data_IF_765853555159
#
_entry.id   IF_765853555159
#
_cell.length_a   1.000
_cell.length_b   1.000
_cell.length_c   1.000
_cell.angle_alpha   90.00
_cell.angle_beta   90.00
_cell.angle_gamma   90.00
#
_symmetry.space_group_name_H-M   'P 1'
#
loop_
_entity.id
_entity.type
_entity.pdbx_description
1 polymer ?
#
# COMPACT_ATOMS: atom_id res chain seq x y z
N UNK A 1 -5.57 -40.73 21.53
CA UNK A 1 -5.96 -39.99 20.92
C UNK A 1 -5.36 -39.19 20.11
N UNK A 2 -5.53 -39.35 18.62
CA UNK A 2 -4.46 -38.56 17.81
C UNK A 2 -5.25 -37.07 17.68
N UNK A 3 -4.53 -36.12 17.32
CA UNK A 3 -5.03 -34.70 17.73
C UNK A 3 -5.35 -34.90 15.30
N UNK A 4 -6.80 -34.45 15.45
CA UNK A 4 -7.14 -34.35 14.27
C UNK A 4 -6.67 -32.84 13.77
N UNK A 5 -5.29 -32.87 12.89
CA UNK A 5 -4.90 -31.79 12.24
C UNK A 5 -6.01 -31.57 11.29
N UNK A 6 -7.18 -30.53 11.73
CA UNK A 6 -7.94 -29.72 10.61
C UNK A 6 -6.59 -28.98 9.65
N UNK A 7 -6.58 -29.90 8.20
CA UNK A 7 -6.24 -28.89 7.61
C UNK A 7 -6.71 -27.52 7.33
N UNK A 8 -6.44 -26.81 7.89
CA UNK A 8 -6.08 -25.57 7.43
C UNK A 8 -5.83 -24.55 6.25
N UNK A 9 -6.53 -25.49 5.23
CA UNK A 9 -5.88 -25.40 3.91
C UNK A 9 -5.85 -24.26 3.56
N UNK A 10 -5.35 -23.66 2.52
CA UNK A 10 -4.54 -21.79 2.40
C UNK A 10 -5.77 -21.67 1.36
N UNK A 11 -6.36 -20.41 1.94
CA UNK A 11 -7.49 -19.73 0.60
C UNK A 11 -6.77 -18.26 0.20
N UNK A 12 -7.01 -17.86 -1.12
CA UNK A 12 -6.88 -16.31 -0.88
C UNK A 12 -8.56 -15.56 -1.14
N UNK A 13 -9.24 -15.15 -0.80
CA UNK A 13 -10.58 -14.87 -1.59
C UNK A 13 -10.59 -13.06 -1.54
N UNK A 14 -10.78 -12.47 -2.60
CA UNK A 14 -10.91 -11.49 -3.62
C UNK A 14 -12.44 -10.84 -3.76
N UNK A 15 -12.61 -9.31 -3.96
CA UNK A 15 -13.97 -9.30 -4.62
C UNK A 15 -13.83 -7.97 -4.92
N UNK A 16 -14.49 -7.55 -6.17
CA UNK A 16 -14.79 -6.50 -6.43
C UNK A 16 -15.83 -5.80 -6.20
N UNK A 17 -16.34 -5.23 -5.28
CA UNK A 17 -17.53 -4.43 -5.24
C UNK A 17 -18.01 -3.11 -4.89
N UNK A 18 -19.01 -1.77 -4.57
CA UNK A 18 -19.54 -1.12 -4.25
C UNK A 18 -18.99 0.23 -5.37
N UNK A 19 -19.26 0.05 -6.21
CA UNK A 19 -18.63 1.05 -7.20
C UNK A 19 -18.99 2.85 -7.32
N UNK A 20 -18.15 3.55 -6.38
CA UNK A 20 -19.32 4.82 -6.25
C UNK A 20 -18.13 5.97 -6.84
N UNK A 21 -19.09 6.84 -7.14
CA UNK A 21 -18.71 8.07 -8.24
C UNK A 21 -18.06 9.16 -7.39
N UNK A 22 -16.97 9.76 -7.60
CA UNK A 22 -15.92 10.46 -7.31
C UNK A 22 -16.30 11.62 -7.93
N UNK A 23 -16.12 12.66 -7.60
CA UNK A 23 -16.56 14.26 -8.15
C UNK A 23 -15.06 15.04 -7.64
N UNK A 24 -13.75 15.27 -8.25
CA UNK A 24 -12.77 15.42 -7.33
C UNK A 24 -13.07 17.12 -7.26
N UNK A 25 -12.97 17.74 -8.61
CA UNK A 25 -13.10 19.12 -9.19
C UNK A 25 -13.82 19.32 -10.12
N UNK A 26 -14.68 20.43 -10.60
CA UNK A 26 -16.03 20.99 -11.47
C UNK A 26 -16.11 19.82 -12.72
N UNK A 27 -15.02 18.99 -13.30
CA UNK A 27 -14.96 18.49 -14.55
C UNK A 27 -14.11 17.41 -14.12
N UNK A 28 -13.88 16.83 -13.38
CA UNK A 28 -12.72 15.32 -13.01
C UNK A 28 -13.91 14.32 -12.16
N UNK A 29 -14.56 13.94 -12.76
CA UNK A 29 -15.74 12.35 -12.30
C UNK A 29 -15.27 11.22 -12.47
N UNK A 30 -14.70 10.73 -11.81
CA UNK A 30 -14.01 8.66 -11.37
C UNK A 30 -15.09 8.14 -11.07
N UNK A 31 -14.97 6.64 -11.21
CA UNK A 31 -15.65 5.68 -10.64
C UNK A 31 -13.97 4.71 -9.82
N UNK A 32 -13.95 4.53 -8.99
CA UNK A 32 -13.91 3.68 -7.59
C UNK A 32 -14.59 2.18 -7.75
N UNK A 33 -14.04 1.43 -7.02
CA UNK A 33 -14.66 0.04 -6.53
C UNK A 33 -13.57 -0.21 -5.46
N UNK A 34 -14.48 -0.88 -3.82
CA UNK A 34 -14.07 -1.35 -2.88
C UNK A 34 -13.50 -2.77 -3.74
N UNK A 35 -11.91 -2.88 -3.61
CA UNK A 35 -11.68 -4.07 -3.53
C UNK A 35 -11.20 -4.82 -2.09
N UNK A 36 -11.90 -6.13 -1.65
CA UNK A 36 -12.12 -6.47 -0.45
C UNK A 36 -11.40 -7.94 -0.53
N UNK A 37 -10.58 -8.04 0.60
CA UNK A 37 -9.74 -9.30 0.01
C UNK A 37 -9.80 -9.93 1.73
N UNK A 38 -9.86 -11.44 1.79
CA UNK A 38 -9.53 -12.32 3.09
C UNK A 38 -8.91 -13.20 2.59
N UNK A 39 -7.74 -13.89 3.44
CA UNK A 39 -6.73 -14.57 3.23
C UNK A 39 -6.23 -15.69 4.91
N UNK A 40 -5.72 -16.43 4.39
CA UNK A 40 -5.05 -17.13 5.58
C UNK A 40 -3.48 -17.04 5.18
N UNK A 41 -3.36 -17.09 4.01
CA UNK A 41 -2.18 -16.90 3.38
C UNK A 41 -0.65 -16.36 4.06
N UNK A 42 0.12 -16.52 4.12
CA UNK A 42 1.51 -15.87 4.23
C UNK A 42 1.97 -15.26 3.47
N UNK A 43 1.76 -14.75 2.30
CA UNK A 43 1.71 -13.68 0.98
C UNK A 43 1.81 -12.84 0.87
N UNK A 44 0.11 -12.85 2.39
CA UNK A 44 -0.79 -11.23 2.37
C UNK A 44 0.11 -11.17 3.55
N UNK A 45 0.56 -9.44 3.96
CA UNK A 45 0.71 -8.50 5.39
C UNK A 45 -0.35 -8.49 6.20
N UNK A 46 -1.86 -8.25 5.65
CA UNK A 46 -3.05 -8.22 6.34
C UNK A 46 -3.73 -9.76 6.02
N UNK A 47 -4.46 -10.31 7.13
CA UNK A 47 -5.64 -11.10 6.76
C UNK A 47 -6.55 -10.87 6.30
N UNK A 48 -7.26 -9.51 6.56
CA UNK A 48 -8.07 -8.95 5.98
C UNK A 48 -7.98 -7.43 5.35
N UNK A 49 -8.22 -6.88 4.23
CA UNK A 49 -8.14 -5.37 3.93
C UNK A 49 -9.60 -4.77 2.64
N UNK A 50 -9.77 -3.73 3.06
CA UNK A 50 -10.67 -3.12 1.80
C UNK A 50 -9.92 -2.08 1.93
N UNK A 51 -9.76 -1.83 0.28
CA UNK A 51 -9.12 -0.32 -0.21
C UNK A 51 -10.08 0.00 -1.47
N UNK A 52 -10.05 1.28 -1.65
CA UNK A 52 -10.26 1.83 -2.50
C UNK A 52 -9.61 1.78 -4.23
N UNK A 53 -10.41 1.05 -5.50
CA UNK A 53 -9.04 1.95 -6.33
C UNK A 53 -10.26 2.15 -7.74
N UNK A 54 -9.39 3.04 -8.71
CA UNK A 54 -10.04 2.95 -10.04
C UNK A 54 -9.46 2.53 -11.13
N UNK A 55 -10.27 2.26 -12.47
CA UNK A 55 -10.20 1.65 -13.31
C UNK A 55 -8.82 1.35 -14.00
N UNK A 56 -8.03 3.31 -13.77
CA UNK A 56 -6.90 3.28 -14.81
C UNK A 56 -5.30 3.14 -13.57
N UNK A 57 -5.85 3.13 -12.61
CA UNK A 57 -5.21 2.06 -11.57
C UNK A 57 -4.79 0.78 -11.11
N UNK A 58 -5.86 0.12 -12.03
CA UNK A 58 -5.63 -1.55 -12.52
C UNK A 58 -5.00 -1.65 -13.60
N UNK A 59 -5.05 -0.62 -14.27
CA UNK A 59 -4.48 -0.84 -16.27
C UNK A 59 -2.97 -0.43 -15.74
N UNK A 60 -2.39 0.48 -13.97
CA UNK A 60 -1.10 0.57 -14.22
C UNK A 60 -0.38 -0.44 -13.30
N UNK A 61 -1.38 -1.06 -12.65
CA UNK A 61 -0.74 -2.60 -11.49
C UNK A 61 -0.27 -3.20 -12.93
N UNK A 62 -1.44 -3.73 -13.97
CA UNK A 62 -1.34 -4.96 -14.82
C UNK A 62 0.16 -4.66 -15.65
N UNK A 63 0.56 -3.10 -15.79
CA UNK A 63 1.75 -2.86 -16.55
C UNK A 63 3.07 -2.63 -15.94
N UNK A 64 2.94 -2.63 -14.53
CA UNK A 64 3.90 -3.24 -13.63
C UNK A 64 4.03 -4.94 -13.30
N UNK A 65 2.81 -5.60 -13.25
CA UNK A 65 3.09 -6.83 -13.23
C UNK A 65 4.01 -7.65 -14.73
N UNK A 66 3.24 -6.72 -15.68
CA UNK A 66 4.35 -7.41 -16.80
C UNK A 66 5.65 -6.91 -17.16
N UNK A 67 6.02 -5.73 -16.45
CA UNK A 67 7.51 -5.71 -16.58
C UNK A 67 8.33 -7.04 -15.65
N UNK A 68 8.11 -7.03 -14.39
CA UNK A 68 8.07 -7.70 -13.53
C UNK A 68 8.13 -9.28 -14.09
N UNK A 69 7.25 -10.01 -15.04
CA UNK A 69 6.60 -11.04 -15.05
C UNK A 69 6.83 -11.33 -16.76
N UNK A 70 7.63 -11.25 -17.78
CA UNK A 70 7.50 -11.90 -18.85
C UNK A 70 7.49 -12.60 -19.52
N UNK A 71 7.36 -13.94 -18.76
CA UNK A 71 7.24 -15.33 -19.32
C UNK A 71 5.52 -15.96 -19.21
N UNK A 72 4.95 -14.86 -18.30
CA UNK A 72 3.58 -15.01 -17.73
C UNK A 72 2.41 -13.78 -18.44
N UNK A 73 1.74 -14.84 -19.44
CA UNK A 73 0.62 -14.69 -20.01
C UNK A 73 -0.59 -13.84 -19.17
N UNK A 74 -0.52 -12.39 -18.59
CA UNK A 74 -1.16 -11.94 -17.58
C UNK A 74 -2.92 -11.69 -18.16
N UNK A 75 -3.53 -11.84 -16.99
CA UNK A 75 -5.13 -11.72 -17.20
C UNK A 75 -5.34 -10.55 -17.82
N UNK A 76 -6.62 -10.32 -18.83
CA UNK A 76 -6.85 -9.17 -19.69
C UNK A 76 -7.62 -8.31 -18.41
N UNK A 77 -7.84 -7.46 -18.23
CA UNK A 77 -8.72 -6.06 -17.73
C UNK A 77 -9.67 -6.17 -18.67
N UNK A 78 -10.94 -5.87 -18.32
CA UNK A 78 -12.46 -5.79 -19.04
C UNK A 78 -12.04 -4.64 -19.82
N UNK A 79 -12.53 -4.57 -21.08
CA UNK A 79 -12.12 -3.51 -22.14
C UNK A 79 -12.32 -1.96 -21.34
N UNK A 80 -11.40 -1.17 -21.74
CA UNK A 80 -10.94 0.32 -22.03
C UNK A 80 -13.03 0.77 -22.77
N UNK A 81 -13.85 1.19 -22.02
CA UNK A 81 -15.00 1.93 -22.65
C UNK A 81 -14.83 3.25 -22.45
N UNK A 82 -14.91 4.11 -23.58
CA UNK A 82 -14.79 5.28 -23.44
C UNK A 82 -16.16 5.91 -22.51
N UNK A 83 -17.14 5.35 -23.49
CA UNK A 83 -18.07 6.13 -23.17
C UNK A 83 -19.05 5.26 -21.61
N UNK A 84 -18.02 4.87 -21.51
CA UNK A 84 -18.65 3.97 -19.55
C UNK A 84 -19.42 5.46 -19.10
N UNK A 85 -20.52 4.56 -18.02
CA UNK A 85 -21.68 5.81 -17.19
C UNK A 85 -22.07 4.85 -16.17
N UNK A 86 -22.02 4.96 -14.58
CA UNK A 86 -22.65 4.94 -13.82
C UNK A 86 -23.51 4.50 -13.76
N UNK A 87 -24.30 5.40 -14.76
CA UNK A 87 -26.14 4.85 -15.17
C UNK A 87 -26.54 3.59 -15.76
N UNK A 88 -25.55 2.90 -16.36
CA UNK A 88 -25.36 1.71 -17.24
C UNK A 88 -25.14 0.33 -16.43
N UNK A 89 -25.97 0.33 -15.74
CA UNK A 89 -25.93 -1.21 -14.41
C UNK A 89 -25.12 -2.05 -15.40
N UNK A 90 -25.43 -2.70 -16.41
CA UNK A 90 -24.51 -3.46 -17.19
C UNK A 90 -22.91 -3.40 -16.89
N UNK A 91 -22.84 -2.17 -17.57
CA UNK A 91 -21.75 -1.75 -18.11
C UNK A 91 -20.54 -1.68 -16.51
N UNK A 92 -21.51 -1.43 -15.61
CA UNK A 92 -20.81 -1.14 -14.02
C UNK A 92 -20.31 -2.85 -13.70
N UNK A 93 -21.74 -3.75 -14.15
CA UNK A 93 -21.41 -5.51 -13.32
C UNK A 93 -20.52 -5.20 -14.25
N UNK A 94 -20.74 -5.34 -15.62
CA UNK A 94 -19.37 -6.07 -16.06
C UNK A 94 -17.71 -6.02 -15.94
N UNK A 95 -17.64 -4.75 -16.08
CA UNK A 95 -16.55 -4.02 -15.58
C UNK A 95 -15.98 -4.60 -13.81
N UNK A 96 -17.11 -4.51 -12.86
CA UNK A 96 -16.40 -5.03 -11.85
C UNK A 96 -16.29 -6.69 -11.89
N UNK A 97 -16.70 -7.55 -12.52
CA UNK A 97 -16.84 -8.96 -12.38
C UNK A 97 -15.31 -8.97 -13.32
N UNK A 98 -14.87 -8.13 -14.55
CA UNK A 98 -13.80 -8.27 -14.95
C UNK A 98 -12.99 -8.04 -14.54
N UNK A 99 -12.52 -6.53 -13.26
CA UNK A 99 -11.78 -6.54 -12.54
C UNK A 99 -11.54 -7.27 -11.00
N UNK A 100 -12.26 -7.94 -10.79
CA UNK A 100 -12.47 -9.31 -9.98
C UNK A 100 -11.97 -10.46 -10.60
N UNK A 101 -12.62 -11.02 -11.64
CA UNK A 101 -11.72 -11.99 -12.35
C UNK A 101 -9.79 -11.48 -12.80
N UNK A 102 -9.61 -10.63 -13.09
CA UNK A 102 -8.30 -10.07 -13.17
C UNK A 102 -7.63 -10.43 -11.87
N UNK A 103 -8.41 -9.98 -10.95
CA UNK A 103 -7.66 -10.03 -9.53
C UNK A 103 -7.64 -11.31 -8.72
N UNK A 104 -8.52 -12.55 -8.99
CA UNK A 104 -8.48 -13.54 -8.50
C UNK A 104 -7.53 -14.18 -9.54
N UNK A 105 -7.19 -14.30 -10.83
CA UNK A 105 -6.26 -14.86 -11.55
C UNK A 105 -5.00 -14.47 -10.93
N UNK A 106 -4.52 -13.24 -10.59
CA UNK A 106 -3.28 -12.60 -10.20
C UNK A 106 -3.00 -12.99 -9.29
N UNK A 107 -4.02 -12.62 -8.03
CA UNK A 107 -3.80 -13.30 -6.76
C UNK A 107 -3.52 -14.74 -6.48
N UNK A 108 -3.55 -16.23 -7.51
CA UNK A 108 -3.67 -17.10 -7.40
C UNK A 108 -2.12 -17.81 -8.53
N UNK A 109 -1.00 -16.58 -8.61
CA UNK A 109 -0.34 -16.55 -9.59
C UNK A 109 1.35 -16.42 -8.51
N UNK A 110 1.46 -17.85 -8.27
CA UNK A 110 2.99 -17.45 -7.38
C UNK A 110 4.06 -16.32 -7.50
N UNK A 111 4.27 -16.11 -8.75
CA UNK A 111 5.71 -15.21 -8.99
C UNK A 111 5.05 -13.46 -8.83
N UNK A 112 3.80 -13.35 -9.42
CA UNK A 112 3.10 -12.04 -9.10
C UNK A 112 2.96 -12.02 -7.76
N UNK A 113 2.71 -12.66 -6.54
CA UNK A 113 2.96 -12.36 -5.19
C UNK A 113 3.98 -11.81 -4.76
N UNK A 114 4.79 -11.99 -5.52
CA UNK A 114 6.40 -11.50 -5.05
C UNK A 114 5.94 -9.67 -5.35
N UNK A 115 5.64 -9.14 -6.19
CA UNK A 115 6.01 -8.05 -6.45
C UNK A 115 4.68 -7.24 -5.37
N UNK A 116 5.75 -6.58 -4.83
CA UNK A 116 5.38 -5.69 -3.51
C UNK A 116 4.03 -4.39 -4.00
N UNK A 117 4.68 -4.03 -5.34
CA UNK A 117 3.32 -3.36 -5.21
C UNK A 117 1.79 -3.79 -5.64
N UNK A 118 1.93 -5.24 -5.86
CA UNK A 118 0.52 -5.99 -5.40
C UNK A 118 -0.06 -5.58 -4.45
N UNK A 119 0.84 -6.18 -3.66
CA UNK A 119 0.63 -5.65 -1.90
C UNK A 119 0.35 -4.48 -1.99
N UNK A 120 1.30 -3.53 -1.92
CA UNK A 120 0.77 -1.82 -1.38
C UNK A 120 -0.98 -1.50 -2.11
N UNK A 121 -1.33 -1.86 -3.44
CA UNK A 121 -2.02 -1.74 -4.00
C UNK A 121 -3.48 -2.72 -3.63
N UNK A 122 -3.28 -3.79 -3.48
CA UNK A 122 -4.57 -4.30 -2.22
C UNK A 122 -4.03 -4.46 -0.80
N UNK A 123 -3.39 -3.58 -0.20
CA UNK A 123 -3.64 -3.40 1.51
C UNK A 123 -3.16 -2.44 2.03
N UNK A 124 -3.21 -1.35 0.86
CA UNK A 124 -2.88 0.43 1.21
C UNK A 124 -3.69 1.14 0.55
N UNK A 125 -3.54 2.39 1.00
CA UNK A 125 -4.42 3.68 1.03
C UNK A 125 -3.20 4.56 0.01
N UNK A 126 -2.15 3.65 -0.73
CA UNK A 126 -1.57 5.00 -1.22
C UNK A 126 -1.52 4.69 -2.82
N UNK A 127 -1.71 6.34 -2.78
CA UNK A 127 -1.91 6.44 -4.48
C UNK A 127 -0.87 5.74 -5.12
N UNK A 128 -1.03 5.66 -6.96
CA UNK A 128 -0.02 5.00 -7.48
C UNK A 128 1.70 5.65 -7.20
N UNK A 129 1.58 6.77 -7.19
CA UNK A 129 2.99 7.13 -7.30
C UNK A 129 3.41 6.98 -5.92
N UNK A 130 2.68 7.26 -4.94
CA UNK A 130 3.28 7.05 -3.43
C UNK A 130 4.06 5.09 -3.59
N UNK A 131 2.96 4.53 -4.31
CA UNK A 131 3.09 2.57 -4.15
C UNK A 131 4.52 2.64 -5.05
N UNK A 132 4.51 3.31 -6.09
CA UNK A 132 5.97 3.21 -7.11
C UNK A 132 7.43 4.03 -6.34
N UNK A 133 6.81 5.16 -5.84
CA UNK A 133 8.32 5.29 -4.70
C UNK A 133 8.78 4.41 -3.80
N UNK A 134 7.58 3.65 -3.29
CA UNK A 134 7.97 2.58 -1.76
C UNK A 134 8.32 1.59 -2.06
N UNK A 135 8.02 1.31 -3.33
CA UNK A 135 8.40 -0.19 -3.92
C UNK A 135 10.27 -0.11 -4.86
N UNK A 136 10.69 1.15 -4.92
CA UNK A 136 11.81 1.65 -5.26
C UNK A 136 12.81 1.90 -3.91
N UNK A 137 12.46 2.17 -2.98
CA UNK A 137 12.80 2.37 -1.42
C UNK A 137 13.07 4.27 -1.35
N UNK A 138 12.27 4.63 -2.52
CA UNK A 138 12.22 5.77 -2.16
C UNK A 138 11.30 6.74 -1.63
N UNK A 139 10.85 6.37 -0.16
CA UNK A 139 10.14 6.67 0.76
C UNK A 139 10.66 6.87 2.30
N UNK A 140 10.45 7.03 3.61
CA UNK A 140 10.81 7.01 4.74
C UNK A 140 9.90 5.69 4.85
N UNK A 141 9.22 5.46 4.68
CA UNK A 141 8.52 3.91 5.16
C UNK A 141 9.04 2.69 4.17
N UNK A 142 8.87 1.59 4.81
CA UNK A 142 8.57 0.31 4.15
C UNK A 142 7.53 -0.22 3.44
N UNK A 143 7.27 -1.08 2.53
CA UNK A 143 5.90 -1.81 1.87
C UNK A 143 5.41 -2.29 3.64
N UNK A 144 6.22 -2.91 4.44
CA UNK A 144 5.26 -3.32 5.63
C UNK A 144 4.63 -2.67 6.60
N UNK A 145 5.22 -1.75 6.65
CA UNK A 145 4.77 -0.19 6.97
C UNK A 145 3.86 0.58 6.26
N UNK A 146 4.21 0.56 5.24
CA UNK A 146 2.82 1.09 4.22
C UNK A 146 1.37 0.78 4.65
N UNK A 147 1.78 -0.85 4.64
CA UNK A 147 0.02 -1.61 4.72
C UNK A 147 -0.24 -1.63 6.25
N UNK A 148 0.86 -1.59 7.13
CA UNK A 148 0.27 -1.47 8.53
C UNK A 148 -0.38 -0.47 9.18
N UNK A 149 -0.09 0.87 8.41
CA UNK A 149 -0.43 2.04 8.98
C UNK A 149 -1.96 2.32 8.10
N UNK A 150 -2.10 1.81 7.05
CA UNK A 150 -3.13 1.52 5.95
C UNK A 150 -4.51 1.03 7.36
N UNK A 151 -5.42 2.38 6.93
CA UNK A 151 -6.97 1.96 7.71
C UNK A 151 -7.79 0.83 7.00
N UNK A 152 -7.86 0.61 6.20
CA UNK A 152 -8.65 -0.75 5.98
C UNK A 152 -8.23 -1.50 7.29
N UNK A 153 -9.38 -2.40 8.42
CA UNK A 153 -9.14 -2.88 8.74
C UNK A 153 -10.49 -3.18 10.10
N UNK A 154 -11.62 -4.67 9.78
CA UNK A 154 -12.39 -4.04 10.79
C UNK A 154 -11.59 -4.86 12.34
N UNK A 155 -12.15 -4.93 13.46
CA UNK A 155 -11.48 -5.11 14.64
C UNK A 155 -10.57 -6.20 15.18
N UNK A 156 -9.67 -6.01 15.62
CA UNK A 156 -8.71 -7.40 16.58
C UNK A 156 -9.80 -8.44 16.69
N UNK A 157 -9.35 -9.92 16.25
CA UNK A 157 -9.67 -10.82 16.85
C UNK A 157 -9.01 -11.06 18.13
N UNK A 158 -9.41 -10.89 19.14
CA UNK A 158 -8.81 -10.98 20.13
C UNK A 158 -7.56 -12.45 20.50
N UNK A 159 -6.25 -12.02 20.56
CA UNK A 159 -5.17 -12.93 21.01
C UNK A 159 -5.46 -12.55 22.67
N UNK A 160 -5.83 -12.60 23.70
CA UNK A 160 -5.53 -12.42 24.91
C UNK A 160 -5.46 -13.57 25.30
N UNK A 161 -3.29 -13.40 25.63
CA UNK A 161 -3.23 -13.94 26.22
C UNK A 161 -2.28 -13.11 27.29
N UNK A 162 -3.16 -13.63 28.52
CA UNK A 162 -2.64 -12.71 30.07
C UNK A 162 -1.49 -13.02 30.00
N UNK A 163 -0.79 -11.87 30.47
CA UNK A 163 0.40 -11.46 31.76
C UNK A 163 0.14 -10.57 32.78
N UNK A 164 -0.15 -10.64 33.95
CA UNK A 164 -0.68 -10.03 34.99
C UNK A 164 1.44 -9.83 35.06
N UNK A 165 1.07 -8.57 35.58
CA UNK A 165 2.74 -7.98 36.20
C UNK A 165 2.86 -6.99 36.96
N UNK A 166 1.93 -7.01 38.33
CA UNK A 166 2.00 -6.19 39.45
C UNK A 166 3.12 -6.15 40.00
N UNK A 167 3.60 -4.40 39.63
CA UNK A 167 4.63 -3.40 40.05
C UNK A 167 4.55 -2.44 40.23
N UNK A 168 3.62 -2.59 42.14
CA UNK A 168 3.43 -1.56 43.09
C UNK A 168 4.67 -1.12 43.79
N UNK A 169 4.91 -0.13 43.70
CA UNK A 169 6.24 0.53 44.72
C UNK A 169 6.03 2.10 44.77
N UNK A 170 6.26 2.69 45.84
CA UNK A 170 5.12 3.89 45.69
C UNK A 170 6.37 5.40 45.68
N UNK A 171 5.80 6.48 45.97
CA UNK A 171 6.67 7.82 45.53
C UNK A 171 7.63 8.29 46.59
N UNK A 172 8.67 8.51 46.22
CA UNK A 172 9.56 10.16 47.14
C UNK A 172 10.13 10.59 46.30
N UNK A 173 9.76 12.13 46.88
CA UNK A 173 9.89 13.17 46.16
C UNK A 173 11.60 14.11 46.92
N UNK A 174 11.83 14.45 46.14
CA UNK A 174 12.87 15.98 46.50
C UNK A 174 13.70 17.07 45.67
N UNK A 175 13.69 18.36 45.59
CA UNK A 175 13.96 19.06 45.16
C UNK A 175 15.82 19.57 44.27
N UNK A 176 16.06 20.21 44.05
CA UNK A 176 17.62 20.75 43.95
C UNK A 176 18.24 21.74 42.95
N UNK A 177 19.22 22.46 43.56
CA UNK A 177 19.90 23.80 42.53
C UNK A 177 21.19 23.16 42.45
N UNK A 178 22.25 24.53 41.44
CA UNK A 178 21.85 25.15 40.54
C UNK A 178 23.28 25.73 39.53
N UNK A 179 23.28 26.43 38.78
CA UNK A 179 24.41 27.31 38.08
C UNK A 179 25.18 26.59 37.37
N UNK A 180 25.48 26.53 35.84
CA UNK A 180 25.95 27.96 35.45
C UNK A 180 27.62 28.40 35.45
N UNK A 181 28.01 28.17 34.95
CA UNK A 181 29.62 28.63 34.18
C UNK A 181 29.62 28.50 32.72
N UNK A 182 29.79 29.82 31.89
CA UNK A 182 30.08 30.15 30.64
C UNK A 182 32.02 30.02 30.25
N UNK A 183 32.27 29.85 29.44
CA UNK A 183 33.25 29.71 28.78
C UNK A 183 33.80 30.26 27.30
N UNK A 184 34.13 31.16 26.52
CA UNK A 184 33.76 31.17 25.11
C UNK A 184 35.28 31.47 24.31
N UNK A 185 35.00 31.47 22.86
CA UNK A 185 36.03 31.57 22.15
C UNK A 185 36.76 30.74 21.04
N UNK A 186 37.06 30.19 20.00
CA UNK A 186 36.20 30.97 18.61
C UNK A 186 36.82 30.34 17.63
N UNK A 187 36.40 30.22 16.13
CA UNK A 187 37.16 29.98 15.32
C UNK A 187 36.64 28.51 14.36
N UNK A 188 35.52 28.96 13.13
CA UNK A 188 34.90 28.48 12.07
C UNK A 188 35.81 28.80 10.49
N UNK A 189 36.28 27.52 10.08
CA UNK A 189 36.54 28.54 8.67
C UNK A 189 35.05 28.21 7.86
N UNK A 190 34.32 29.14 7.04
CA UNK A 190 33.00 29.08 6.24
C UNK A 190 33.94 29.21 4.70
N UNK A 191 33.64 28.20 3.53
CA UNK A 191 33.93 27.52 2.35
C UNK A 191 34.12 28.97 1.37
N UNK A 192 34.84 28.84 0.31
CA UNK A 192 35.08 29.79 -0.48
C UNK A 192 34.11 30.17 -1.83
N UNK A 193 34.56 31.66 -1.82
CA UNK A 193 33.43 32.11 -2.87
C UNK A 193 33.71 31.68 -4.72
N UNK A 194 32.63 31.50 -5.27
CA UNK A 194 32.61 31.97 -6.56
C UNK A 194 33.25 31.72 -7.83
N UNK A 195 33.33 31.00 -9.04
CA UNK A 195 33.61 30.98 -10.38
C UNK A 195 32.67 30.37 -11.16
N UNK A 196 32.59 31.43 -12.19
CA UNK A 196 31.56 31.47 -13.48
C UNK A 196 32.35 30.75 -14.68
N UNK A 197 32.23 29.49 -15.16
CA UNK A 197 32.17 29.37 -16.78
C UNK A 197 31.51 28.02 -16.58
N UNK A 198 29.98 28.57 -17.43
CA UNK A 198 30.20 28.71 -19.33
C UNK A 198 31.11 27.42 -19.85
N UNK A 199 30.48 26.39 -20.37
CA UNK A 199 30.68 26.01 -21.93
C UNK A 199 29.62 25.33 -22.27
N UNK A 200 28.94 25.90 -23.37
CA UNK A 200 28.26 25.73 -24.70
C UNK A 200 28.92 24.61 -25.71
N UNK A 201 28.74 23.53 -25.44
CA UNK A 201 29.70 22.94 -27.15
C UNK A 201 27.98 21.35 -27.58
N UNK A 202 27.60 22.24 -28.70
CA UNK A 202 26.78 20.75 -29.47
C UNK A 202 27.29 20.44 -30.16
N UNK A 203 26.66 19.15 -30.15
CA UNK A 203 27.26 18.16 -31.57
C UNK A 203 26.17 17.66 -31.33
N UNK A 204 24.97 17.48 -32.66
CA UNK A 204 24.71 17.11 -33.64
C UNK A 204 23.69 15.45 -33.29
#
# INVERSE_FOLDING_TARGET
>A
CHPKHSDCTEFVSISVRDPRLHKDDFWRTHVDYEIHLCTNSMCFRKKTSSVRRRYSEFVWLRHCLEQNALIIVLPRLPPRNPFFSMRKTEQVFQRMKGLQDFLENVVHTPLLLSDSRLHLFLQSDLSITKIERCALGKTRYTVAEAIQRSVGGCIRLEDKVSCDSDCESSSSSSSGLGLSVDTPVQGSPLPFSESLARDQQLFI
#
